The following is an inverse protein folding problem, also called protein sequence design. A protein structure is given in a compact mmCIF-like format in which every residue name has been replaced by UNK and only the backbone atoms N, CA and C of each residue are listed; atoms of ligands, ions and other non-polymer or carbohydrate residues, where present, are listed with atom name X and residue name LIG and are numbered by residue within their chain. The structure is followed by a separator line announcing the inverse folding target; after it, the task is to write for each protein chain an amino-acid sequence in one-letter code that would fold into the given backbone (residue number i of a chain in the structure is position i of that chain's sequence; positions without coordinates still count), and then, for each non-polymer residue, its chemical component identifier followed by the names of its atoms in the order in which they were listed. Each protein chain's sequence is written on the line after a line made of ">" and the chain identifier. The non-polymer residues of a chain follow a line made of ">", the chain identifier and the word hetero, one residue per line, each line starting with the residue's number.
data_IF_072833682165
#
_entry.id   IF_072833682165
#
_cell.length_a   1.000
_cell.length_b   1.000
_cell.length_c   1.000
_cell.angle_alpha   90.00
_cell.angle_beta   90.00
_cell.angle_gamma   90.00
#
_symmetry.space_group_name_H-M   'P 1'
#
loop_
_entity.id
_entity.type
_entity.pdbx_description
1 polymer ?
#
# COMPACT_ATOMS: atom_id res chain seq x y z
N UNK A 1 25.65 -15.64 20.17
CA UNK A 1 24.36 -15.65 19.38
C UNK A 1 23.94 -14.19 19.08
N UNK A 2 24.26 -14.11 17.97
CA UNK A 2 25.42 -12.80 17.04
C UNK A 2 23.94 -12.32 16.39
N UNK A 3 23.25 -10.64 16.83
CA UNK A 3 22.98 -9.68 16.06
C UNK A 3 22.44 -10.11 14.63
N UNK A 4 21.25 -10.87 14.97
CA UNK A 4 20.79 -11.21 13.14
C UNK A 4 19.85 -9.90 12.69
N UNK A 5 20.62 -8.51 13.09
CA UNK A 5 19.55 -7.39 12.74
C UNK A 5 20.72 -6.75 11.10
N UNK A 6 20.32 -6.63 10.44
CA UNK A 6 20.95 -6.25 8.99
C UNK A 6 20.62 -4.83 8.85
N UNK A 7 21.70 -3.51 8.86
CA UNK A 7 21.21 -2.62 8.23
C UNK A 7 21.21 -2.66 6.74
N UNK A 8 19.82 -2.00 6.70
CA UNK A 8 18.95 -2.32 4.86
C UNK A 8 19.05 -0.65 4.84
N UNK A 9 19.42 -0.61 3.02
CA UNK A 9 19.16 1.01 2.66
C UNK A 9 18.42 0.81 1.65
N UNK A 10 17.06 1.45 2.05
CA UNK A 10 16.13 1.28 0.93
C UNK A 10 15.78 2.42 0.48
N UNK A 11 15.51 2.38 -0.85
CA UNK A 11 15.51 3.50 -2.10
C UNK A 11 13.96 4.24 -2.29
N UNK A 12 13.07 5.26 -2.48
CA UNK A 12 12.31 4.99 -2.29
C UNK A 12 11.85 6.62 -2.88
N UNK A 13 11.82 6.96 -4.15
CA UNK A 13 11.58 8.03 -5.10
C UNK A 13 13.16 9.21 -4.91
N UNK A 14 13.87 8.18 -5.17
CA UNK A 14 15.32 8.84 -5.45
C UNK A 14 15.70 8.74 -3.83
N UNK A 15 14.71 8.88 -2.36
CA UNK A 15 15.96 9.18 -1.29
C UNK A 15 16.16 8.17 -0.59
N UNK A 16 17.01 7.79 0.57
CA UNK A 16 17.55 6.66 0.74
C UNK A 16 17.19 6.68 2.79
N UNK A 17 16.92 5.31 2.71
CA UNK A 17 16.34 5.26 3.97
C UNK A 17 16.98 4.40 4.73
N UNK A 18 17.73 4.31 5.58
CA UNK A 18 19.06 3.84 6.16
C UNK A 18 18.06 2.72 7.58
N UNK A 19 17.08 1.36 7.32
CA UNK A 19 16.84 0.91 8.18
C UNK A 19 17.85 -0.44 9.01
N UNK A 20 17.30 -0.58 10.29
CA UNK A 20 18.17 -1.38 10.80
C UNK A 20 17.01 -2.85 11.09
N UNK A 21 16.92 -3.94 10.45
CA UNK A 21 15.77 -4.91 10.00
C UNK A 21 16.19 -6.52 10.49
N UNK A 22 15.60 -7.28 10.70
CA UNK A 22 16.00 -8.89 10.72
C UNK A 22 16.22 -9.32 9.93
N UNK A 23 17.36 -10.20 9.39
CA UNK A 23 17.77 -10.95 8.06
C UNK A 23 16.57 -11.67 7.56
N UNK A 24 15.63 -12.14 8.07
CA UNK A 24 14.86 -13.09 8.46
C UNK A 24 13.27 -12.05 7.35
N UNK A 25 13.65 -10.50 7.48
CA UNK A 25 12.18 -9.80 7.16
C UNK A 25 12.65 -8.89 5.63
N UNK A 26 14.28 -9.19 5.34
CA UNK A 26 14.81 -8.35 4.53
C UNK A 26 14.22 -8.18 3.21
N UNK A 27 13.79 -9.42 2.68
CA UNK A 27 13.16 -9.95 1.29
C UNK A 27 11.66 -9.27 1.24
N UNK A 28 11.03 -9.27 2.59
CA UNK A 28 10.03 -8.25 2.57
C UNK A 28 9.98 -6.80 2.42
N UNK A 29 10.89 -6.40 2.89
CA UNK A 29 11.24 -4.92 2.73
C UNK A 29 12.00 -4.48 1.24
N UNK A 30 12.34 -5.44 0.90
CA UNK A 30 12.94 -5.20 -0.58
C UNK A 30 11.25 -5.05 -1.52
N UNK A 31 11.04 -6.11 -1.45
CA UNK A 31 9.61 -6.28 -1.87
C UNK A 31 8.50 -4.85 -1.75
N UNK A 32 8.21 -4.08 -0.38
CA UNK A 32 8.10 -3.63 -0.22
C UNK A 32 8.16 -1.99 -0.85
N UNK A 33 9.65 -2.32 -1.42
CA UNK A 33 10.39 -1.09 -1.41
C UNK A 33 9.84 -0.60 -2.87
N UNK A 34 10.28 -1.82 -3.89
CA UNK A 34 9.51 -2.41 -5.15
C UNK A 34 8.28 -1.59 -5.36
N UNK A 35 7.10 -2.08 -4.62
CA UNK A 35 5.88 -2.00 -4.14
C UNK A 35 5.26 -0.86 -4.29
N UNK A 36 6.14 0.29 -3.11
CA UNK A 36 6.14 1.64 -3.11
C UNK A 36 6.55 2.66 -4.04
N UNK A 37 7.46 2.02 -4.76
CA UNK A 37 8.23 2.27 -5.94
C UNK A 37 7.10 2.93 -6.79
N UNK A 38 6.37 1.47 -7.41
CA UNK A 38 5.56 1.50 -8.45
C UNK A 38 4.52 2.14 -8.00
N UNK A 39 3.86 1.98 -7.09
CA UNK A 39 2.32 2.99 -6.69
C UNK A 39 2.69 4.08 -6.73
N UNK A 40 3.68 4.59 -5.82
CA UNK A 40 4.62 6.34 -6.55
C UNK A 40 4.35 7.00 -8.16
N UNK A 41 4.89 5.80 -8.90
CA UNK A 41 4.61 5.87 -10.49
C UNK A 41 3.20 6.19 -11.14
N UNK A 42 2.52 5.39 -9.99
CA UNK A 42 0.98 5.41 -10.68
C UNK A 42 0.40 6.33 -10.26
N UNK A 43 0.63 7.28 -9.33
CA UNK A 43 -0.32 8.11 -9.02
C UNK A 43 0.36 9.65 -9.17
N UNK A 44 1.74 9.82 -9.76
CA UNK A 44 2.37 10.56 -10.81
C UNK A 44 2.04 10.54 -12.25
N UNK A 45 1.22 9.51 -12.88
CA UNK A 45 0.49 9.50 -14.30
C UNK A 45 -0.89 9.61 -14.02
N UNK A 46 -1.37 8.82 -12.88
CA UNK A 46 -2.85 9.42 -12.59
C UNK A 46 -3.00 10.84 -12.64
N UNK A 47 -2.21 11.54 -11.76
CA UNK A 47 -1.97 13.27 -11.58
C UNK A 47 -2.24 14.15 -12.53
N UNK A 48 -1.29 13.44 -13.46
CA UNK A 48 -0.73 14.27 -14.73
C UNK A 48 0.69 14.53 -14.74
N UNK A 49 1.61 13.56 -14.71
CA UNK A 49 2.85 13.70 -14.26
C UNK A 49 2.99 14.94 -13.49
N UNK A 50 4.53 15.22 -14.66
CA UNK A 50 5.23 16.51 -14.15
C UNK A 50 3.98 18.30 -14.47
N UNK A 51 3.44 17.86 -14.85
CA UNK A 51 2.37 18.81 -15.06
C UNK A 51 1.23 19.44 -13.44
N UNK A 52 1.58 18.38 -12.43
CA UNK A 52 1.07 18.22 -11.40
C UNK A 52 1.31 19.41 -10.35
N UNK A 53 0.66 20.07 -9.36
CA UNK A 53 0.96 20.88 -7.98
C UNK A 53 1.64 19.84 -7.21
N UNK A 54 1.59 18.71 -7.02
CA UNK A 54 2.05 17.81 -6.19
C UNK A 54 3.30 16.91 -6.28
N UNK A 55 4.14 17.01 -5.11
CA UNK A 55 5.20 16.90 -5.32
C UNK A 55 5.22 15.13 -4.88
N UNK A 56 6.86 14.41 -4.63
CA UNK A 56 6.94 13.39 -4.38
C UNK A 56 6.44 12.91 -2.97
N UNK A 57 6.33 13.67 -1.95
CA UNK A 57 6.19 13.69 -0.65
C UNK A 57 4.13 13.16 -1.00
N UNK A 58 3.42 13.80 -1.35
CA UNK A 58 2.15 13.77 -1.52
C UNK A 58 1.68 12.42 -2.13
N UNK A 59 2.63 11.94 -3.05
CA UNK A 59 2.58 10.77 -3.70
C UNK A 59 2.96 9.54 -2.86
N UNK A 60 4.04 10.03 -1.71
CA UNK A 60 4.51 8.78 -0.95
C UNK A 60 2.99 9.00 0.52
N UNK A 61 2.31 10.35 0.42
CA UNK A 61 1.40 10.15 1.54
C UNK A 61 0.28 9.38 1.07
N UNK A 62 -0.25 9.56 -0.12
CA UNK A 62 -1.22 8.60 -1.09
C UNK A 62 -1.11 7.16 -0.61
N UNK A 63 0.06 6.72 -1.11
CA UNK A 63 0.67 5.55 -1.35
C UNK A 63 0.71 4.54 0.34
N UNK A 64 1.15 5.76 0.98
CA UNK A 64 0.68 4.90 2.41
C UNK A 64 -0.70 5.27 3.41
N UNK A 65 -1.44 6.10 2.62
CA UNK A 65 -2.65 5.86 3.30
C UNK A 65 -3.26 5.05 2.93
N UNK A 66 -3.39 4.17 1.36
CA UNK A 66 -4.07 3.70 0.73
C UNK A 66 -3.10 2.03 1.16
N UNK A 67 -1.80 1.84 1.77
CA UNK A 67 -1.93 0.77 2.63
C UNK A 67 -1.79 0.84 3.54
N UNK A 68 -2.30 1.67 4.62
CA UNK A 68 -2.67 1.40 5.72
C UNK A 68 -4.21 0.92 5.63
N UNK A 69 -4.99 1.46 4.96
CA UNK A 69 -6.56 1.32 4.87
C UNK A 69 -6.41 -0.39 4.06
N UNK A 70 -5.33 -0.64 3.27
CA UNK A 70 -5.25 -2.07 3.04
C UNK A 70 -4.95 -2.77 4.07
N UNK A 71 -4.43 -2.72 4.90
CA UNK A 71 -3.52 -3.60 6.41
C UNK A 71 -4.99 -3.44 7.35
N UNK A 72 -5.87 -2.63 7.74
CA UNK A 72 -6.40 -2.23 8.28
C UNK A 72 -7.88 -3.18 7.73
N UNK A 73 -8.15 -2.95 6.52
CA UNK A 73 -9.52 -4.42 5.74
C UNK A 73 -8.63 -5.76 5.99
N UNK A 74 -7.32 -5.73 5.93
CA UNK A 74 -6.73 -7.08 6.05
C UNK A 74 -6.81 -7.81 7.33
N UNK A 75 -6.64 -6.65 8.73
CA UNK A 75 -7.04 -7.17 9.81
C UNK A 75 -8.52 -6.93 10.15
N UNK A 76 -9.43 -6.56 9.77
CA UNK A 76 -10.90 -6.27 9.99
C UNK A 76 -11.16 -7.47 8.89
N UNK A 77 -11.01 -8.37 8.10
CA UNK A 77 -11.35 -9.47 7.75
C UNK A 77 -10.84 -10.96 8.31
N UNK A 78 -10.66 -10.66 9.35
CA UNK A 78 -10.45 -11.83 10.29
C UNK A 78 -11.33 -12.10 11.42
N UNK A 79 -12.30 -11.44 11.40
CA UNK A 79 -13.97 -11.69 11.97
C UNK A 79 -14.77 -12.08 10.83
N UNK A 80 -14.63 -13.20 10.73
CA UNK A 80 -16.31 -13.93 9.90
C UNK A 80 -17.15 -12.65 9.58
N UNK A 81 -17.59 -13.03 8.09
CA UNK A 81 -18.94 -13.02 7.50
C UNK A 81 -18.97 -13.06 5.79
N UNK A 82 -19.42 -14.29 5.87
CA UNK A 82 -20.15 -14.60 4.43
C UNK A 82 -20.36 -13.56 3.52
N UNK A 83 -20.25 -12.94 2.55
CA UNK A 83 -20.66 -11.64 1.58
C UNK A 83 -22.61 -13.33 1.20
N UNK A 84 -23.32 -13.03 2.09
CA UNK A 84 -24.90 -12.94 0.96
C UNK A 84 -24.49 -12.23 -0.11
N UNK A 85 -24.73 -13.04 -1.67
CA UNK A 85 -25.61 -12.64 -2.61
C UNK A 85 -26.94 -12.46 -2.43
N UNK A 86 -27.32 -10.97 -1.65
CA UNK A 86 -28.56 -10.54 -1.90
C UNK A 86 -29.43 -10.61 -3.09
N UNK A 87 -29.56 -11.28 -4.32
CA UNK A 87 -30.43 -11.34 -5.15
C UNK A 87 -31.23 -10.49 -5.41
N UNK A 88 -31.71 -9.41 -4.96
CA UNK A 88 -32.81 -8.67 -4.99
C UNK A 88 -33.50 -8.72 -6.72
N UNK A 89 -34.15 -9.44 -6.97
CA UNK A 89 -34.93 -9.67 -8.06
C UNK A 89 -36.12 -9.14 -7.13
N UNK A 90 -36.63 -8.32 -7.06
CA UNK A 90 -38.09 -7.94 -7.00
C UNK A 90 -39.19 -7.11 -7.69
N UNK A 91 -40.16 -7.48 -8.35
CA UNK A 91 -40.73 -6.69 -8.92
C UNK A 91 -41.72 -5.50 -7.70
N UNK A 92 -41.68 -4.58 -8.30
CA UNK A 92 -43.09 -3.62 -7.80
C UNK A 92 -43.33 -2.58 -9.22
N UNK A 93 -43.86 -3.14 -10.08
CA UNK A 93 -45.50 -3.27 -10.23
C UNK A 93 -46.23 -1.55 -8.94
N UNK A 94 -46.91 -0.94 -10.13
CA UNK A 94 -48.04 -0.20 -9.28
C UNK A 94 -47.70 1.15 -9.15
N UNK A 95 -48.19 2.08 -9.89
CA UNK A 95 -48.56 3.71 -9.35
C UNK A 95 -49.19 4.07 -10.79
#
# INVERSE_FOLDING_TARGET
>A
MGDDKLLVTLKIDGRKYPLKIDRSQEEAFRSAEKKINNKINQYRVAFGGENSDLNAQDFMAMTTIQALVENFTLEGKSDTAPMEKKNCRTHRRIG
#
